data_IF_846585599007
#
_entry.id   IF_846585599007
#
_cell.length_a   1.000
_cell.length_b   1.000
_cell.length_c   1.000
_cell.angle_alpha   90.00
_cell.angle_beta   90.00
_cell.angle_gamma   90.00
#
_symmetry.space_group_name_H-M   'P 1'
#
loop_
_entity.id
_entity.type
_entity.pdbx_description
1 polymer ?
#
# COMPACT_ATOMS: atom_id res chain seq x y z
N UNK A 1 10.40 3.11 17.10
CA UNK A 1 9.47 2.55 16.33
C UNK A 1 8.02 2.62 16.66
N UNK A 2 7.14 2.27 15.71
CA UNK A 2 5.26 2.91 15.81
C UNK A 2 4.85 1.75 17.06
N UNK A 3 3.98 2.48 18.07
CA UNK A 3 3.49 1.88 19.07
C UNK A 3 2.01 1.36 18.35
N UNK A 4 2.42 -0.21 17.62
CA UNK A 4 1.33 -1.24 17.20
C UNK A 4 -0.27 -1.10 18.24
N UNK A 5 0.21 -0.99 19.42
CA UNK A 5 -0.72 -1.48 20.04
C UNK A 5 -1.56 -0.59 20.76
N UNK A 6 -1.20 1.31 20.45
CA UNK A 6 -1.92 2.30 20.60
C UNK A 6 -2.81 2.11 19.30
N UNK A 7 -2.42 1.77 18.29
CA UNK A 7 -3.05 1.85 17.02
C UNK A 7 -4.46 0.83 17.23
N UNK A 8 -4.15 -0.43 17.77
CA UNK A 8 -5.09 -1.27 17.98
C UNK A 8 -5.87 -0.86 19.04
N UNK A 9 -5.69 -0.18 20.20
CA UNK A 9 -6.67 0.45 20.85
C UNK A 9 -7.29 1.47 20.41
N UNK A 10 -7.27 2.13 19.22
CA UNK A 10 -8.48 2.77 18.23
C UNK A 10 -9.56 2.37 17.78
N UNK A 11 -9.50 1.28 17.82
CA UNK A 11 -10.82 0.27 17.16
C UNK A 11 -10.95 0.29 15.80
N UNK A 12 -9.61 1.26 14.84
CA UNK A 12 -9.74 1.08 13.09
C UNK A 12 -9.82 -0.75 12.97
N UNK A 13 -10.50 -1.04 12.34
CA UNK A 13 -10.11 -2.50 11.40
C UNK A 13 -8.91 -2.61 10.98
N UNK A 14 -8.50 -3.70 10.82
CA UNK A 14 -7.72 -4.43 10.25
C UNK A 14 -6.36 -3.69 10.31
N UNK A 15 -5.77 -3.25 10.97
CA UNK A 15 -4.57 -2.69 11.62
C UNK A 15 -3.46 -4.09 11.68
N UNK A 16 -2.39 -4.12 11.22
CA UNK A 16 -1.02 -4.43 11.18
C UNK A 16 -0.32 -4.11 10.94
N UNK A 17 1.20 -4.67 11.72
CA UNK A 17 2.27 -4.28 10.92
C UNK A 17 2.85 -4.53 9.49
N UNK A 18 3.67 -3.78 9.05
CA UNK A 18 4.33 -3.90 7.46
C UNK A 18 5.62 -3.24 7.63
N UNK A 19 6.47 -4.02 6.99
CA UNK A 19 8.33 -2.98 6.82
C UNK A 19 7.84 -2.17 8.17
N UNK A 20 8.41 -1.21 7.97
CA UNK A 20 8.57 -0.33 9.26
C UNK A 20 7.18 1.15 9.38
N UNK A 21 5.89 0.69 9.15
CA UNK A 21 5.26 0.75 8.91
C UNK A 21 3.99 0.30 9.40
N UNK A 22 2.48 0.40 9.53
CA UNK A 22 1.12 -0.49 9.51
C UNK A 22 0.39 -0.21 8.08
N UNK A 23 -0.52 -1.23 8.55
CA UNK A 23 -1.46 -1.14 7.20
C UNK A 23 -2.57 -1.07 7.74
N UNK A 24 -4.09 -0.82 7.12
CA UNK A 24 -5.41 -0.61 8.07
C UNK A 24 -6.25 -0.32 7.44
N UNK A 25 -7.59 0.13 7.76
CA UNK A 25 -8.49 0.10 6.94
C UNK A 25 -8.44 1.94 6.94
N UNK A 26 -9.12 2.69 6.00
CA UNK A 26 -8.78 4.26 6.07
C UNK A 26 -9.62 4.78 6.90
N UNK A 27 -9.31 6.27 7.77
CA UNK A 27 -9.70 6.69 8.67
C UNK A 27 -11.38 7.10 8.54
N UNK A 28 -12.37 7.52 8.61
CA UNK A 28 -13.65 7.91 8.47
C UNK A 28 -14.16 8.93 9.55
N UNK A 29 -14.81 10.06 9.51
CA UNK A 29 -15.42 10.38 10.13
C UNK A 29 -15.74 10.16 11.92
N UNK A 30 -16.43 8.73 11.56
CA UNK A 30 -16.55 8.23 13.03
C UNK A 30 -15.19 7.72 13.64
N UNK A 31 -14.22 7.95 13.85
CA UNK A 31 -12.71 7.96 14.55
C UNK A 31 -12.58 9.10 14.62
N UNK A 32 -12.64 10.03 14.49
CA UNK A 32 -11.98 11.61 14.28
C UNK A 32 -11.84 12.11 15.55
N UNK A 33 -12.19 11.74 16.59
CA UNK A 33 -12.31 12.62 17.99
C UNK A 33 -10.99 11.93 18.88
N UNK A 34 -10.88 10.83 19.01
CA UNK A 34 -9.94 9.90 19.45
C UNK A 34 -8.65 9.04 18.60
N UNK A 35 -9.33 8.93 17.73
CA UNK A 35 -8.16 7.95 16.30
C UNK A 35 -6.94 8.93 16.17
N UNK A 36 -7.52 10.18 15.50
CA UNK A 36 -6.12 10.97 15.23
C UNK A 36 -5.38 11.40 16.19
N UNK A 37 -5.34 11.77 17.71
CA UNK A 37 -4.26 11.56 18.78
C UNK A 37 -3.56 10.70 19.01
N UNK A 38 -4.42 9.57 19.03
CA UNK A 38 -3.86 8.27 19.16
C UNK A 38 -2.90 7.60 18.05
N UNK A 39 -2.81 7.83 16.20
CA UNK A 39 -2.17 7.63 15.83
C UNK A 39 -0.77 8.58 15.35
N UNK A 40 -1.35 9.61 15.88
CA UNK A 40 0.34 10.45 16.27
C UNK A 40 1.09 10.17 16.99
N UNK A 41 0.27 9.93 18.37
CA UNK A 41 0.85 9.37 19.58
C UNK A 41 1.71 7.74 19.45
N UNK A 42 1.29 7.43 18.77
CA UNK A 42 1.95 5.68 18.01
C UNK A 42 2.86 5.99 17.45
N UNK A 43 3.21 7.17 16.84
CA UNK A 43 4.57 7.36 15.92
C UNK A 43 4.53 7.60 14.51
N UNK A 44 3.18 7.35 13.94
CA UNK A 44 2.59 7.79 12.13
C UNK A 44 3.08 9.20 12.23
N UNK A 45 3.61 9.10 11.10
CA UNK A 45 4.17 10.74 10.44
C UNK A 45 2.96 10.48 9.12
N UNK A 46 3.34 9.46 8.34
CA UNK A 46 2.83 9.91 6.84
C UNK A 46 1.40 9.06 6.91
N UNK A 47 0.43 9.35 6.20
CA UNK A 47 -0.84 8.89 6.08
C UNK A 47 -0.72 8.41 4.32
N UNK A 48 -0.83 7.00 3.94
CA UNK A 48 -0.63 7.03 2.22
C UNK A 48 -1.84 6.49 1.81
N UNK A 49 -2.92 7.37 1.66
CA UNK A 49 -3.95 7.38 1.16
C UNK A 49 -4.04 6.38 -0.52
N UNK A 50 -4.53 5.10 -1.26
CA UNK A 50 -4.63 4.53 -2.18
C UNK A 50 -6.21 4.50 -2.89
N UNK A 51 -6.23 5.55 -2.28
CA UNK A 51 -8.32 5.61 -2.63
C UNK A 51 -8.41 6.57 -3.52
N UNK A 52 -9.22 6.48 -4.66
CA UNK A 52 -9.69 7.06 -6.02
C UNK A 52 -10.28 8.04 -5.06
N UNK A 53 -9.76 9.39 -5.12
CA UNK A 53 -10.31 10.71 -4.21
C UNK A 53 -11.45 10.98 -4.86
N UNK A 54 -12.36 11.30 -4.06
CA UNK A 54 -13.76 11.93 -4.23
C UNK A 54 -13.38 13.33 -3.53
N UNK A 55 -13.65 14.96 -4.54
CA UNK A 55 -13.30 16.31 -4.27
C UNK A 55 -14.44 16.64 -3.01
N UNK A 56 -14.82 15.76 -2.74
CA UNK A 56 -15.45 15.72 -0.92
C UNK A 56 -14.73 15.52 0.33
N UNK A 57 -13.39 14.83 -0.28
CA UNK A 57 -12.40 13.70 0.98
C UNK A 57 -12.39 14.67 1.75
N UNK A 58 -11.97 14.58 3.30
CA UNK A 58 -11.68 15.59 4.42
C UNK A 58 -10.68 15.07 4.71
N UNK A 59 -9.65 13.30 4.21
CA UNK A 59 -8.68 13.09 4.78
C UNK A 59 -7.44 14.75 4.59
N UNK A 60 -7.43 14.70 3.42
CA UNK A 60 -5.83 15.14 3.14
C UNK A 60 -5.85 16.56 4.32
N UNK A 61 -6.91 17.47 4.35
CA UNK A 61 -7.44 18.03 5.59
C UNK A 61 -6.75 17.83 6.99
N UNK A 62 -7.22 16.85 7.41
CA UNK A 62 -7.62 16.37 8.56
C UNK A 62 -5.98 15.76 8.49
N UNK A 63 -5.29 14.98 8.09
CA UNK A 63 -3.86 14.93 8.17
C UNK A 63 -3.14 16.33 8.33
N UNK A 64 -3.05 17.30 7.62
CA UNK A 64 -2.60 19.00 7.91
C UNK A 64 -2.99 19.13 8.89
N UNK A 65 -4.44 19.10 9.82
CA UNK A 65 -4.97 19.80 10.79
C UNK A 65 -4.24 18.70 12.02
N UNK A 66 -3.85 17.58 11.58
CA UNK A 66 -3.37 16.84 13.01
C UNK A 66 -1.55 16.94 12.89
N UNK A 67 -1.08 17.43 11.80
CA UNK A 67 0.40 17.93 11.74
C UNK A 67 0.66 16.45 11.07
N UNK A 68 0.27 15.85 10.15
CA UNK A 68 0.57 14.73 9.93
C UNK A 68 0.93 14.56 8.22
N UNK A 69 1.95 14.05 7.68
CA UNK A 69 2.20 13.95 5.97
C UNK A 69 0.71 13.46 5.08
N UNK A 70 0.41 13.83 4.10
CA UNK A 70 -0.45 12.88 3.30
C UNK A 70 -0.03 13.02 2.77
N UNK A 71 -0.08 11.32 1.83
CA UNK A 71 0.37 11.19 0.49
C UNK A 71 -0.71 10.25 -0.05
N UNK A 72 -0.84 10.88 -1.26
CA UNK A 72 -1.98 9.98 -2.43
C UNK A 72 -1.31 9.30 -3.14
N UNK A 73 -1.30 7.79 -2.86
CA UNK A 73 -0.94 6.84 -3.97
C UNK A 73 -2.33 6.17 -4.58
N UNK A 74 -3.17 6.85 -5.79
CA UNK A 74 -4.35 6.46 -6.02
C UNK A 74 -3.83 4.99 -7.17
N UNK A 75 -4.48 4.15 -6.47
CA UNK A 75 -4.97 2.77 -7.12
C UNK A 75 -6.34 1.86 -7.33
N UNK A 76 -6.61 1.45 -8.63
CA UNK A 76 -7.75 0.28 -8.87
C UNK A 76 -7.67 -1.29 -8.64
N UNK A 77 -8.38 -1.57 -8.51
CA UNK A 77 -8.20 -3.28 -8.75
C UNK A 77 -8.19 -3.98 -10.47
N UNK A 78 -8.50 -2.74 -11.02
CA UNK A 78 -8.16 -3.15 -12.93
C UNK A 78 -7.20 -2.45 -13.59
N UNK A 79 -6.13 -2.00 -13.08
CA UNK A 79 -5.11 -1.43 -13.69
C UNK A 79 -5.49 0.02 -14.42
N UNK A 80 -6.63 0.95 -14.32
CA UNK A 80 -6.66 1.68 -14.79
C UNK A 80 -5.87 2.82 -14.36
N UNK A 81 -5.60 2.72 -13.65
CA UNK A 81 -4.87 3.98 -12.46
C UNK A 81 -3.32 3.91 -13.00
N UNK A 82 -3.04 3.08 -14.08
CA UNK A 82 -1.26 2.12 -13.89
C UNK A 82 -0.55 3.36 -14.38
N UNK A 83 -0.37 4.89 -15.16
CA UNK A 83 0.15 5.50 -15.93
C UNK A 83 0.71 6.11 -14.51
N UNK A 84 -0.44 6.88 -13.45
CA UNK A 84 -0.37 7.56 -12.79
C UNK A 84 0.55 6.90 -11.15
N UNK A 85 0.06 5.38 -11.31
CA UNK A 85 1.26 4.45 -10.53
C UNK A 85 2.64 4.78 -11.05
N UNK A 86 2.71 4.61 -12.24
CA UNK A 86 4.46 4.38 -12.81
C UNK A 86 4.71 5.92 -12.31
N UNK A 87 4.19 7.42 -12.66
CA UNK A 87 4.49 8.77 -12.46
C UNK A 87 4.83 8.64 -10.72
N UNK A 88 3.94 7.96 -9.99
CA UNK A 88 4.24 8.30 -8.52
C UNK A 88 4.99 7.07 -7.88
N UNK A 89 5.60 6.35 -8.24
CA UNK A 89 6.29 4.66 -7.84
C UNK A 89 7.40 5.16 -7.23
N UNK A 90 8.34 6.15 -7.62
CA UNK A 90 9.54 6.67 -7.07
C UNK A 90 8.96 7.28 -5.45
N UNK A 91 8.14 8.14 -5.60
CA UNK A 91 8.12 8.80 -4.54
C UNK A 91 7.07 7.92 -3.26
N UNK A 92 6.25 6.99 -3.94
CA UNK A 92 5.37 6.03 -3.15
C UNK A 92 7.00 5.10 -1.99
N UNK A 93 7.62 4.34 -2.93
CA UNK A 93 8.86 3.87 -2.34
C UNK A 93 9.71 5.09 -1.11
N UNK A 94 9.54 6.31 -1.42
CA UNK A 94 10.41 7.10 -0.32
C UNK A 94 9.57 6.81 0.29
N UNK A 95 8.56 6.88 0.52
CA UNK A 95 7.37 6.64 1.93
C UNK A 95 7.69 5.76 3.05
N UNK A 96 7.83 4.32 1.96
CA UNK A 96 8.09 3.49 2.60
C UNK A 96 9.30 3.28 3.55
N UNK A 97 10.27 3.82 2.61
CA UNK A 97 11.60 3.59 2.89
C UNK A 97 11.95 4.69 4.90
N UNK A 98 11.33 5.67 4.64
CA UNK A 98 11.07 7.20 5.35
C UNK A 98 10.85 6.09 6.59
N UNK A 99 9.54 5.04 6.60
CA UNK A 99 9.12 4.60 7.67
C UNK A 99 7.65 5.40 8.45
N UNK A 100 7.45 4.97 9.45
CA UNK A 100 6.25 5.52 10.32
C UNK A 100 4.94 6.14 9.45
N UNK A 101 4.83 5.15 8.17
CA UNK A 101 3.46 5.59 7.58
C UNK A 101 2.73 4.24 8.03
N UNK A 102 1.57 4.89 8.02
CA UNK A 102 -0.17 4.17 7.59
C UNK A 102 -0.66 4.30 6.59
N UNK A 103 -0.71 3.33 5.91
CA UNK A 103 -1.23 2.39 4.37
C UNK A 103 -2.37 2.38 4.65
N UNK A 104 -3.33 2.83 4.05
CA UNK A 104 -5.09 2.53 3.94
C UNK A 104 -5.17 2.62 2.15
N UNK A 105 -6.19 1.93 1.93
CA UNK A 105 -7.44 1.89 1.14
C UNK A 105 -8.72 1.56 1.89
N UNK A 106 -9.55 1.80 1.36
CA UNK A 106 -11.21 1.28 2.17
C UNK A 106 -10.99 0.63 2.93
N UNK A 107 -11.23 -0.54 3.00
CA UNK A 107 -10.79 -1.54 4.11
C UNK A 107 -9.18 -2.11 4.36
N UNK A 108 -7.83 -0.94 3.87
CA UNK A 108 -6.56 -1.69 4.46
C UNK A 108 -6.39 -3.10 3.95
N UNK A 109 -6.92 -4.01 3.05
CA UNK A 109 -6.63 -5.09 2.25
C UNK A 109 -6.70 -5.56 1.20
N UNK A 110 -7.40 -4.90 -0.27
CA UNK A 110 -6.96 -5.22 -1.06
C UNK A 110 -6.54 -4.54 -2.18
N UNK A 111 -6.39 -3.29 -1.87
CA UNK A 111 -5.32 -2.13 -3.11
C UNK A 111 -3.91 -1.80 -1.96
N UNK A 112 -4.02 -2.23 -0.94
CA UNK A 112 -3.15 -1.75 -0.35
C UNK A 112 -2.38 -3.31 -0.65
N UNK A 113 -2.67 -4.89 -0.80
CA UNK A 113 -1.74 -5.93 -0.71
C UNK A 113 -1.24 -5.42 -2.37
N UNK A 114 -1.80 -5.14 -3.28
CA UNK A 114 -1.55 -4.30 -4.62
C UNK A 114 -0.81 -3.65 -4.46
N UNK A 115 -0.33 -2.54 -3.77
CA UNK A 115 0.60 -1.56 -3.56
C UNK A 115 1.57 -2.23 -2.91
N UNK A 116 1.82 -2.71 -1.67
CA UNK A 116 2.65 -3.26 -1.21
C UNK A 116 3.42 -4.34 -2.47
N UNK A 117 2.64 -5.57 -2.84
CA UNK A 117 3.37 -6.44 -4.33
C UNK A 117 4.31 -5.55 -5.13
N UNK A 118 3.69 -4.67 -5.20
CA UNK A 118 4.32 -3.56 -6.69
C UNK A 118 5.31 -2.86 -6.03
N UNK A 119 5.45 -2.47 -4.76
CA UNK A 119 7.27 -1.97 -3.88
C UNK A 119 7.46 -3.12 -4.12
N UNK A 120 7.42 -4.37 -3.49
CA UNK A 120 8.11 -5.35 -2.96
C UNK A 120 8.62 -5.93 -4.62
N UNK A 121 8.23 -6.15 -5.47
CA UNK A 121 8.46 -6.89 -7.20
C UNK A 121 9.12 -5.57 -7.85
N UNK A 122 8.92 -4.89 -7.49
CA UNK A 122 9.74 -3.54 -8.55
C UNK A 122 11.16 -3.12 -7.59
N UNK A 123 11.46 -2.93 -6.62
CA UNK A 123 12.02 -1.97 -5.68
C UNK A 123 12.52 -2.81 -4.54
N UNK A 124 11.64 -3.34 -3.96
CA UNK A 124 12.32 -3.94 -2.27
C UNK A 124 13.03 -5.05 -2.05
N UNK A 125 12.60 -5.98 -3.12
CA UNK A 125 13.02 -7.62 -3.98
C UNK A 125 14.73 -7.23 -3.88
N UNK A 126 15.41 -6.58 -4.32
CA UNK A 126 16.57 -5.86 -4.91
C UNK A 126 17.07 -5.36 -3.69
N UNK A 127 16.58 -5.27 -2.72
CA UNK A 127 17.43 -4.57 -1.53
C UNK A 127 17.02 -5.82 -0.12
N UNK A 128 16.91 -7.33 -0.78
CA UNK A 128 16.69 -8.25 0.40
C UNK A 128 15.75 -8.22 0.81
N UNK A 129 14.86 -7.15 1.19
CA UNK A 129 13.48 -7.12 1.62
C UNK A 129 12.30 -8.24 1.60
N UNK A 130 12.24 -8.95 2.70
CA UNK A 130 10.79 -9.90 2.21
C UNK A 130 9.61 -9.52 1.87
N UNK A 131 9.31 -9.79 0.92
CA UNK A 131 7.46 -10.02 0.28
C UNK A 131 7.03 -9.50 1.70
N UNK A 132 5.91 -8.72 1.31
CA UNK A 132 5.01 -8.12 2.08
C UNK A 132 3.96 -9.63 2.52
N UNK A 133 3.57 -9.87 3.64
CA UNK A 133 2.13 -10.74 3.81
C UNK A 133 0.69 -10.31 3.08
N UNK A 134 0.07 -11.01 2.20
CA UNK A 134 -1.27 -11.04 1.54
C UNK A 134 -1.93 -11.28 2.46
N UNK A 135 -3.42 -10.28 2.49
CA UNK A 135 -4.68 -9.91 3.69
C UNK A 135 -5.73 -10.06 2.94
N UNK A 136 -5.72 -9.42 1.77
CA UNK A 136 -7.11 -8.85 0.84
C UNK A 136 -7.05 -10.69 0.09
N UNK A 137 -6.18 -10.59 -0.49
CA UNK A 137 -6.35 -11.87 -1.11
C UNK A 137 -5.98 -13.48 -1.36
N UNK A 138 -6.12 -13.60 0.10
CA UNK A 138 -5.84 -15.14 0.58
C UNK A 138 -7.03 -15.93 0.10
N UNK A 139 -6.09 -17.17 -0.40
CA UNK A 139 -7.42 -17.91 -1.29
C UNK A 139 -8.28 -18.57 -0.40
N UNK A 140 -7.66 -18.97 1.02
CA UNK A 140 -8.73 -19.68 2.20
C UNK A 140 -10.12 -18.82 2.34
N UNK A 141 -10.18 -17.12 1.79
CA UNK A 141 -11.57 -16.35 1.98
C UNK A 141 -12.08 -16.15 0.29
N UNK A 142 -11.91 -17.22 -0.29
CA UNK A 142 -12.05 -17.70 -1.79
C UNK A 142 -11.67 -16.27 -2.73
N UNK A 143 -10.90 -15.63 -2.17
CA UNK A 143 -9.96 -14.79 -3.18
C UNK A 143 -8.92 -15.36 -3.64
N UNK A 144 -8.25 -14.67 -4.70
CA UNK A 144 -7.02 -14.69 -5.66
C UNK A 144 -6.37 -14.15 -6.12
N UNK A 145 -5.60 -14.35 -6.64
CA UNK A 145 -4.35 -12.80 -6.72
C UNK A 145 -4.09 -12.42 -7.68
N UNK A 146 -5.83 -12.75 -8.83
CA UNK A 146 -5.43 -12.46 -10.28
C UNK A 146 -5.24 -11.07 -10.28
N UNK A 147 -6.15 -10.33 -9.64
CA UNK A 147 -6.13 -8.85 -9.51
C UNK A 147 -4.71 -8.17 -9.01
N UNK A 148 -3.85 -8.67 -8.67
CA UNK A 148 -2.22 -7.72 -7.96
C UNK A 148 -1.33 -8.87 -9.34
N UNK A 149 -1.81 -9.66 -9.71
CA UNK A 149 -0.85 -10.08 -11.15
C UNK A 149 -1.47 -9.35 -12.60
N UNK A 150 -2.78 -9.08 -12.50
CA UNK A 150 -2.94 -7.93 -13.64
C UNK A 150 -2.35 -6.69 -13.59
N UNK A 151 -1.97 -6.16 -12.48
CA UNK A 151 -1.67 -4.51 -11.93
C UNK A 151 -0.49 -4.83 -12.21
N UNK A 152 0.21 -6.04 -11.99
CA UNK A 152 2.05 -6.25 -11.56
C UNK A 152 1.97 -6.31 -12.89
N UNK A 153 1.49 -6.82 -14.31
CA UNK A 153 1.38 -7.37 -15.51
C UNK A 153 1.83 -5.62 -16.30
N UNK A 154 0.29 -5.02 -15.67
CA UNK A 154 0.14 -3.68 -16.51
C UNK A 154 1.32 -2.33 -15.98
N UNK A 155 1.92 -2.90 -14.62
CA UNK A 155 3.04 -1.87 -14.44
C UNK A 155 4.16 -2.31 -15.14
N UNK A 156 4.76 -3.27 -15.42
CA UNK A 156 5.83 -3.61 -15.79
C UNK A 156 5.87 -3.36 -17.32
N UNK A 157 4.61 -3.64 -18.26
CA UNK A 157 4.65 -3.14 -19.39
C UNK A 157 4.49 -1.82 -19.82
N UNK A 158 3.51 -1.28 -19.01
CA UNK A 158 3.64 0.33 -19.14
C UNK A 158 5.13 1.01 -18.52
N UNK A 159 5.81 0.51 -17.70
CA UNK A 159 7.08 1.35 -17.61
C UNK A 159 8.28 1.00 -18.71
N UNK A 160 8.40 -0.18 -19.11
CA UNK A 160 9.32 -0.47 -20.67
C UNK A 160 8.75 -0.11 -21.29
N UNK A 161 7.45 0.79 -21.45
CA UNK A 161 7.29 1.70 -23.07
C UNK A 161 7.64 3.07 -22.62
N UNK A 162 7.74 3.78 -21.06
CA UNK A 162 8.21 4.72 -21.21
C UNK A 162 9.27 5.12 -20.56
N UNK A 163 9.92 4.02 -20.16
CA UNK A 163 11.60 3.82 -20.22
C UNK A 163 12.25 3.33 -21.40
N UNK A 164 11.57 3.12 -21.99
CA UNK A 164 12.51 1.63 -23.68
C UNK A 164 13.31 1.05 -23.10
N UNK A 165 12.93 0.45 -22.02
CA UNK A 165 13.75 -1.01 -21.67
C UNK A 165 12.76 -1.35 -20.48
N UNK A 166 13.42 -2.58 -20.42
CA UNK A 166 12.15 -3.61 -19.10
C UNK A 166 12.96 -3.54 -17.73
N UNK A 167 11.95 -3.30 -16.78
CA UNK A 167 12.55 -2.83 -15.50
C UNK A 167 13.38 -3.63 -14.81
N UNK A 168 13.46 -4.88 -15.40
CA UNK A 168 13.93 -6.03 -15.05
C UNK A 168 13.68 -7.17 -15.82
N UNK A 169 14.87 -8.57 -15.95
CA UNK A 169 14.48 -9.51 -16.66
C UNK A 169 13.41 -9.79 -16.44
N UNK A 170 12.64 -10.11 -17.56
CA UNK A 170 11.33 -11.59 -17.22
C UNK A 170 11.39 -12.00 -16.65
N UNK A 171 12.38 -13.04 -16.69
CA UNK A 171 12.51 -14.62 -15.78
C UNK A 171 12.02 -14.26 -14.13
N UNK A 172 13.19 -12.94 -14.01
CA UNK A 172 13.07 -12.55 -12.45
C UNK A 172 11.88 -12.10 -11.91
N UNK A 173 10.93 -11.32 -12.91
CA UNK A 173 9.65 -10.96 -12.99
C UNK A 173 8.86 -11.50 -12.91
N UNK A 174 8.80 -13.03 -13.47
CA UNK A 174 7.94 -14.13 -13.44
C UNK A 174 8.38 -14.69 -12.25
N UNK A 175 9.60 -15.14 -11.59
CA UNK A 175 10.00 -15.43 -10.08
C UNK A 175 9.11 -14.73 -9.42
N UNK A 176 9.43 -13.33 -9.21
CA UNK A 176 8.79 -12.60 -8.28
C UNK A 176 7.20 -12.66 -8.22
N UNK A 177 6.36 -12.89 -8.97
CA UNK A 177 5.19 -13.20 -9.25
C UNK A 177 5.18 -14.07 -8.48
N UNK A 178 5.61 -15.29 -9.06
CA UNK A 178 5.34 -16.95 -8.42
C UNK A 178 5.24 -16.76 -6.86
N UNK A 179 6.78 -16.06 -6.04
CA UNK A 179 6.95 -15.98 -4.74
C UNK A 179 4.98 -15.48 -4.32
N UNK A 180 4.64 -14.27 -4.97
CA UNK A 180 3.67 -13.46 -4.01
C UNK A 180 2.29 -14.56 -4.49
N UNK A 181 2.25 -14.98 -5.59
CA UNK A 181 0.77 -16.13 -5.95
C UNK A 181 1.03 -17.26 -4.53
N UNK A 182 2.33 -17.43 -4.09
CA UNK A 182 2.01 -18.49 -3.39
C UNK A 182 2.39 -17.69 -1.77
N UNK A 183 2.26 -16.76 -1.31
CA UNK A 183 2.13 -16.30 -0.34
C UNK A 183 0.59 -16.14 0.08
N UNK A 184 -0.11 -16.16 -1.15
CA UNK A 184 -1.80 -15.84 -1.20
C UNK A 184 -2.48 -17.27 -0.51
N UNK A 185 -1.76 -18.42 -0.55
CA UNK A 185 -1.76 -19.86 -0.64
C UNK A 185 -1.78 -20.16 1.26
N UNK A 186 -0.45 -19.28 1.48
CA UNK A 186 -0.54 -19.62 3.19
C UNK A 186 -1.33 -18.97 3.71
#
# INVERSE_FOLDING_TARGET
MLNIERLIQTGIPDIAPVYSGVRGRTMSSRHQAYAWPAIKEAGVKTIIDLREMDKSDKLPYLCQFHGLEYFHYPLDNHARTIAQMVELFPKFCEQIDKGYFYIACAMGLHRTDIALCTYWVFYAADKGIAPPPIRGYRQEDGHNTNKIMRVLNAFYQHKTEIDGKEPMPIEVFKERKKVINELSKA
#
